data_IF_863152767499
#
_entry.id   IF_863152767499
#
_cell.length_a   1.000
_cell.length_b   1.000
_cell.length_c   1.000
_cell.angle_alpha   90.00
_cell.angle_beta   90.00
_cell.angle_gamma   90.00
#
_symmetry.space_group_name_H-M   'P 1'
#
loop_
_entity.id
_entity.type
_entity.pdbx_description
1 polymer ?
#
# COMPACT_ATOMS: atom_id res chain seq x y z
N UNK A 1 -21.27 -3.81 -19.20
CA UNK A 1 -19.91 -3.18 -18.67
C UNK A 1 -19.02 -2.87 -19.96
N UNK A 2 -18.72 -1.10 -19.83
CA UNK A 2 -17.72 -0.93 -20.45
C UNK A 2 -16.32 -1.75 -20.07
N UNK A 3 -15.97 -2.39 -21.46
CA UNK A 3 -14.48 -3.08 -21.02
C UNK A 3 -13.49 -2.07 -20.86
N UNK A 4 -13.37 -0.86 -20.73
CA UNK A 4 -12.76 0.39 -20.48
C UNK A 4 -12.17 0.32 -19.10
N UNK A 5 -13.41 0.14 -18.22
CA UNK A 5 -13.04 0.62 -16.71
C UNK A 5 -13.22 -0.50 -15.61
N UNK A 6 -12.29 -1.42 -15.93
CA UNK A 6 -11.90 -2.34 -14.95
C UNK A 6 -10.81 -1.97 -14.19
N UNK A 7 -10.40 -1.68 -13.06
CA UNK A 7 -9.53 -0.82 -12.40
C UNK A 7 -9.06 -2.08 -12.23
N UNK A 8 -9.19 -3.41 -11.86
CA UNK A 8 -8.85 -4.24 -11.21
C UNK A 8 -7.67 -4.99 -12.32
N UNK A 9 -8.20 -4.70 -13.67
CA UNK A 9 -7.94 -5.64 -14.62
C UNK A 9 -6.70 -4.99 -15.07
N UNK A 10 -6.70 -3.35 -15.07
CA UNK A 10 -5.63 -2.60 -15.49
C UNK A 10 -4.64 -2.49 -14.36
N UNK A 11 -4.77 -2.26 -13.27
CA UNK A 11 -3.61 -2.03 -12.13
C UNK A 11 -3.31 -3.69 -11.50
N UNK A 12 -4.21 -4.60 -11.20
CA UNK A 12 -3.85 -5.98 -10.35
C UNK A 12 -4.42 -4.87 -9.08
N UNK A 13 -5.22 -4.45 -8.69
CA UNK A 13 -5.74 -3.49 -7.34
C UNK A 13 -4.73 -3.36 -6.10
N UNK A 14 -5.01 -3.23 -5.13
CA UNK A 14 -3.95 -2.53 -3.76
C UNK A 14 -3.04 -3.77 -3.69
N UNK A 15 -3.71 -5.00 -3.75
CA UNK A 15 -2.34 -6.01 -3.16
C UNK A 15 -1.13 -6.07 -3.96
N UNK A 16 -1.45 -5.19 -5.42
CA UNK A 16 -0.34 -4.94 -6.37
C UNK A 16 0.60 -3.69 -6.20
N UNK A 17 -0.26 -2.60 -6.51
CA UNK A 17 0.32 -1.61 -6.10
C UNK A 17 0.06 -0.67 -4.97
N UNK A 18 -0.41 -1.48 -3.60
CA UNK A 18 0.17 -0.57 -2.39
C UNK A 18 0.79 -1.80 -1.38
N UNK A 19 0.18 -2.57 -1.01
CA UNK A 19 0.83 -3.96 -0.34
C UNK A 19 2.14 -4.69 -0.35
N UNK A 20 2.31 -4.66 -1.76
CA UNK A 20 3.49 -4.56 -2.35
C UNK A 20 5.12 -4.37 -1.38
N UNK A 21 5.23 -3.03 -1.37
CA UNK A 21 5.87 -2.07 0.09
C UNK A 21 5.86 -3.19 0.77
N UNK A 22 4.59 -3.71 1.62
CA UNK A 22 4.86 -4.34 3.09
C UNK A 22 4.93 -6.33 2.96
N UNK A 23 4.82 -6.54 1.46
CA UNK A 23 5.21 -7.85 1.24
C UNK A 23 6.95 -7.64 1.35
N UNK A 24 7.51 -6.45 0.75
CA UNK A 24 9.02 -6.45 0.46
C UNK A 24 9.43 -6.33 1.94
N UNK A 25 8.69 -5.55 2.66
CA UNK A 25 9.46 -5.52 4.00
C UNK A 25 9.66 -6.67 4.87
N UNK A 26 8.69 -7.76 4.42
CA UNK A 26 8.17 -8.93 5.33
C UNK A 26 9.31 -9.80 4.70
N UNK A 27 9.60 -10.12 3.25
CA UNK A 27 10.50 -11.09 2.79
C UNK A 27 11.88 -10.38 3.44
N UNK A 28 12.43 -8.89 3.48
CA UNK A 28 13.59 -8.33 3.98
C UNK A 28 13.82 -9.04 5.17
N UNK A 29 12.79 -9.01 6.26
CA UNK A 29 12.86 -8.76 7.96
C UNK A 29 13.01 -10.74 8.12
N UNK A 30 12.21 -10.87 7.19
CA UNK A 30 12.68 -12.52 7.39
C UNK A 30 13.44 -13.55 6.58
N UNK A 31 14.28 -12.50 5.81
CA UNK A 31 15.28 -13.11 4.38
C UNK A 31 14.45 -14.71 4.19
N UNK A 32 13.31 -13.95 3.33
CA UNK A 32 12.65 -15.14 2.42
C UNK A 32 11.89 -14.90 1.67
N UNK A 33 10.94 -15.95 0.91
CA UNK A 33 10.30 -15.55 -0.22
C UNK A 33 8.86 -16.23 0.35
N UNK A 34 7.61 -15.63 -0.17
CA UNK A 34 6.37 -16.82 -0.35
C UNK A 34 6.23 -17.81 -0.96
N UNK A 35 5.46 -19.00 -0.77
CA UNK A 35 5.68 -20.39 -1.25
C UNK A 35 4.29 -20.89 -1.80
N UNK A 36 3.50 -20.53 -0.91
CA UNK A 36 2.25 -20.27 -0.52
C UNK A 36 1.55 -19.28 -0.34
N UNK A 37 -0.04 -18.90 -1.10
CA UNK A 37 -0.99 -17.45 -1.37
C UNK A 37 -2.25 -18.10 -0.91
N UNK A 38 -3.00 -17.58 0.17
CA UNK A 38 -4.62 -17.65 0.39
C UNK A 38 -4.69 -16.42 0.68
N UNK A 39 -6.02 -15.72 -0.19
CA UNK A 39 -6.60 -14.55 0.36
C UNK A 39 -8.00 -14.60 0.04
N UNK A 40 -9.09 -13.65 0.45
CA UNK A 40 -10.27 -12.87 0.77
C UNK A 40 -9.83 -11.83 0.27
N UNK A 41 -11.13 -10.88 -0.16
CA UNK A 41 -11.13 -9.97 -0.35
C UNK A 41 -12.71 -9.25 -1.14
N UNK A 42 -12.81 -7.69 -0.18
CA UNK A 42 -14.43 -7.19 -1.02
C UNK A 42 -13.90 -5.88 -1.25
N UNK A 43 -15.33 -5.19 -1.60
CA UNK A 43 -15.30 -3.83 -2.12
C UNK A 43 -16.65 -3.53 -1.42
N UNK A 44 -16.12 -2.99 -0.23
CA UNK A 44 -17.52 -2.94 0.79
C UNK A 44 -18.16 -1.11 0.72
N UNK A 45 -16.73 -0.56 0.68
CA UNK A 45 -17.01 0.89 1.34
C UNK A 45 -16.94 2.36 -0.30
N UNK A 46 -16.12 1.49 -0.57
CA UNK A 46 -15.91 2.49 -2.33
C UNK A 46 -17.07 1.95 -3.71
N UNK A 47 -17.00 3.01 -4.43
CA UNK A 47 -17.73 2.41 -5.75
C UNK A 47 -19.56 3.09 -5.26
N UNK A 48 -19.80 3.64 -6.34
CA UNK A 48 -21.54 3.99 -6.45
C UNK A 48 -22.81 3.14 -5.13
N UNK A 49 -22.67 1.61 -5.45
CA UNK A 49 -23.57 1.13 -5.04
C UNK A 49 -23.18 0.97 -4.04
N UNK A 50 -21.96 0.81 -3.43
CA UNK A 50 -21.62 0.52 -1.68
C UNK A 50 -21.92 2.11 -1.18
N UNK A 51 -21.50 3.38 -1.76
CA UNK A 51 -22.33 4.73 -1.37
C UNK A 51 -23.38 4.81 -0.97
N UNK A 52 -24.33 4.15 -2.08
CA UNK A 52 -25.66 4.43 -2.14
C UNK A 52 -26.27 3.49 -0.38
N UNK A 53 -25.92 2.23 -0.82
CA UNK A 53 -25.98 1.37 0.50
C UNK A 53 -25.88 2.16 1.97
N UNK A 54 -24.62 3.36 2.05
CA UNK A 54 -24.47 4.11 3.41
C UNK A 54 -25.32 5.46 3.36
N UNK A 55 -26.19 5.49 2.18
CA UNK A 55 -27.13 6.77 2.28
C UNK A 55 -26.85 7.71 1.70
N UNK A 56 -25.70 7.75 0.84
CA UNK A 56 -24.84 8.74 0.28
C UNK A 56 -26.16 8.85 -0.97
N UNK A 57 -26.53 10.42 -1.63
CA UNK A 57 -27.31 10.36 -2.73
C UNK A 57 -26.92 11.49 -3.78
N UNK A 58 -25.80 12.08 -3.30
CA UNK A 58 -25.14 12.81 -4.54
C UNK A 58 -23.71 12.12 -4.83
N UNK A 59 -23.80 12.22 -6.00
CA UNK A 59 -22.79 11.69 -6.89
C UNK A 59 -21.85 12.90 -7.79
N UNK A 60 -20.86 12.68 -8.38
CA UNK A 60 -20.19 13.27 -9.47
C UNK A 60 -18.87 12.41 -10.06
N UNK A 61 -19.37 12.66 -11.37
CA UNK A 61 -17.56 11.91 -12.06
C UNK A 61 -16.13 12.20 -11.87
N UNK A 62 -16.36 13.84 -11.79
CA UNK A 62 -15.22 14.39 -11.72
C UNK A 62 -14.90 15.38 -10.95
N UNK A 63 -14.30 16.27 -9.84
CA UNK A 63 -13.78 17.28 -8.59
C UNK A 63 -14.40 18.46 -9.56
N UNK A 64 -13.15 18.48 -10.46
CA UNK A 64 -13.26 19.55 -11.56
C UNK A 64 -14.24 19.72 -11.99
N UNK A 65 -15.58 21.29 -12.10
CA UNK A 65 -16.56 21.78 -12.55
C UNK A 65 -17.27 20.99 -11.65
N UNK A 66 -17.50 20.41 -10.40
CA UNK A 66 -18.50 19.67 -10.00
C UNK A 66 -18.52 20.62 -8.17
N UNK A 67 -19.77 20.99 -8.11
CA UNK A 67 -20.65 21.75 -7.23
C UNK A 67 -20.69 20.67 -5.99
N UNK A 68 -20.89 19.79 -6.04
CA UNK A 68 -20.89 18.26 -5.34
C UNK A 68 -19.91 18.31 -4.77
N UNK A 69 -19.26 17.93 -5.40
CA UNK A 69 -17.17 17.82 -4.89
C UNK A 69 -16.98 18.80 -3.83
N UNK A 70 -16.92 20.27 -4.08
CA UNK A 70 -16.81 21.17 -3.12
C UNK A 70 -16.44 21.18 -1.77
N UNK A 71 -17.82 19.89 -1.45
CA UNK A 71 -18.14 19.18 -0.26
C UNK A 71 -17.80 17.85 0.42
N UNK A 72 -16.89 17.29 -0.51
CA UNK A 72 -16.68 16.22 -0.55
C UNK A 72 -14.95 16.08 0.22
N UNK A 73 -15.08 15.55 1.33
CA UNK A 73 -13.46 14.80 1.76
C UNK A 73 -12.85 14.34 1.14
N UNK A 74 -13.57 13.34 0.11
CA UNK A 74 -12.52 12.40 -0.63
C UNK A 74 -12.12 12.96 -2.33
N UNK A 75 -12.64 14.51 -2.89
CA UNK A 75 -12.77 15.06 -3.68
C UNK A 75 -11.12 16.01 -3.74
N UNK A 76 -10.49 15.60 -5.15
CA UNK A 76 -9.23 16.21 -5.30
C UNK A 76 -9.63 16.99 -5.87
N UNK A 77 -9.34 18.99 -5.34
CA UNK A 77 -9.08 19.71 -6.09
C UNK A 77 -7.61 19.67 -6.86
N UNK A 78 -7.30 19.72 -8.35
CA UNK A 78 -6.14 19.98 -8.90
C UNK A 78 -6.22 21.39 -8.85
N UNK A 79 -7.11 22.06 -9.04
CA UNK A 79 -7.17 23.75 -9.56
C UNK A 79 -6.41 24.31 -8.48
N UNK A 80 -7.18 24.05 -7.20
CA UNK A 80 -6.20 24.80 -5.83
C UNK A 80 -4.59 24.19 -5.12
N UNK A 81 -4.26 23.53 -6.15
CA UNK A 81 -2.61 23.11 -6.24
C UNK A 81 -2.29 23.85 -7.68
N UNK A 82 -1.29 24.19 -7.57
CA UNK A 82 -0.68 24.88 -8.73
C UNK A 82 -0.20 24.22 -9.48
N UNK A 83 0.80 23.34 -8.95
CA UNK A 83 1.72 21.89 -9.03
C UNK A 83 0.71 20.94 -9.69
N UNK A 84 -0.23 20.59 -9.07
CA UNK A 84 -0.79 19.62 -9.90
C UNK A 84 -1.89 19.76 -10.83
N UNK A 85 -2.08 21.23 -10.96
CA UNK A 85 -2.93 21.72 -12.08
C UNK A 85 -2.15 21.61 -12.98
N UNK A 86 -0.85 22.22 -13.11
CA UNK A 86 0.31 22.25 -14.06
C UNK A 86 0.72 20.52 -14.66
N UNK A 87 0.63 20.05 -13.80
CA UNK A 87 0.80 18.11 -13.87
C UNK A 87 -0.24 17.35 -14.27
N UNK A 88 -1.00 17.58 -14.14
CA UNK A 88 -2.27 16.73 -14.39
C UNK A 88 -3.54 17.82 -15.48
N UNK A 89 -4.07 18.76 -14.49
CA UNK A 89 -5.41 19.36 -14.79
C UNK A 89 -4.99 20.54 -16.40
N UNK A 90 -4.15 20.88 -16.29
CA UNK A 90 -3.59 21.79 -17.87
C UNK A 90 -3.01 20.54 -18.68
N UNK A 91 -2.56 19.06 -18.73
CA UNK A 91 -2.31 18.06 -19.47
C UNK A 91 -3.09 17.35 -19.96
N UNK A 92 -4.42 17.61 -19.30
CA UNK A 92 -5.34 16.51 -19.77
C UNK A 92 -5.61 16.32 -21.35
N UNK A 93 -5.07 17.28 -22.09
CA UNK A 93 -5.61 17.62 -23.47
C UNK A 93 -4.52 16.36 -24.31
N UNK A 94 -3.24 15.92 -23.77
CA UNK A 94 -2.25 15.18 -23.86
C UNK A 94 -2.61 13.65 -23.79
N UNK A 95 -3.58 13.38 -23.05
CA UNK A 95 -3.69 11.94 -22.84
C UNK A 95 -5.28 11.26 -22.27
N UNK A 96 -5.90 12.23 -21.98
CA UNK A 96 -7.66 12.36 -21.03
C UNK A 96 -7.12 11.78 -20.39
N UNK A 97 -6.02 11.73 -19.37
CA UNK A 97 -5.96 10.95 -17.95
C UNK A 97 -6.51 12.02 -16.91
N UNK A 98 -7.67 11.99 -16.31
CA UNK A 98 -8.28 12.26 -15.73
C UNK A 98 -7.95 11.62 -13.98
N UNK A 99 -6.69 12.42 -13.64
CA UNK A 99 -6.52 12.02 -12.18
C UNK A 99 -7.47 12.21 -10.90
N UNK A 100 -8.69 13.23 -11.10
CA UNK A 100 -9.85 13.44 -10.07
C UNK A 100 -10.64 13.41 -10.05
N UNK A 101 -11.44 11.51 -10.78
CA UNK A 101 -11.99 10.96 -10.78
C UNK A 101 -12.77 10.56 -9.39
N UNK A 102 -14.19 10.52 -9.13
CA UNK A 102 -14.97 10.15 -7.57
C UNK A 102 -14.41 8.55 -7.67
N UNK A 103 -13.64 8.25 -6.11
CA UNK A 103 -13.96 7.10 -5.94
C UNK A 103 -14.97 6.56 -5.65
N UNK A 104 -16.08 7.19 -5.96
CA UNK A 104 -17.71 6.57 -5.74
C UNK A 104 -18.19 6.70 -7.07
N UNK A 105 -17.76 6.65 -8.37
CA UNK A 105 -17.85 6.82 -9.46
C UNK A 105 -18.25 5.60 -9.88
N UNK A 106 -18.75 4.67 -11.20
CA UNK A 106 -19.22 3.74 -11.87
C UNK A 106 -17.64 2.72 -12.20
N UNK A 107 -17.53 1.64 -11.97
CA UNK A 107 -16.67 0.90 -12.43
C UNK A 107 -15.23 0.75 -11.71
N UNK A 108 -15.72 1.44 -10.44
CA UNK A 108 -14.54 0.97 -8.78
C UNK A 108 -14.97 -0.77 -8.70
N UNK A 109 -13.70 -0.94 -8.97
CA UNK A 109 -13.58 -2.77 -8.93
C UNK A 109 -12.97 -3.28 -7.73
N UNK A 110 -11.54 -2.65 -7.36
CA UNK A 110 -10.69 -2.66 -6.68
C UNK A 110 -11.36 -3.03 -4.78
N UNK A 111 -10.52 -4.12 -4.76
CA UNK A 111 -11.36 -4.70 -3.09
C UNK A 111 -10.36 -3.58 -2.20
N UNK A 112 -11.40 -2.89 -1.41
CA UNK A 112 -10.74 -2.03 -0.22
C UNK A 112 -10.79 -2.64 0.94
N UNK A 113 -11.37 -3.91 1.15
CA UNK A 113 -10.96 -4.70 2.31
C UNK A 113 -9.94 -5.97 1.80
N UNK A 114 -8.91 -6.84 2.07
CA UNK A 114 -8.32 -7.98 1.71
C UNK A 114 -7.76 -8.14 2.92
N UNK A 115 -7.49 -10.00 3.17
CA UNK A 115 -7.08 -10.55 4.07
C UNK A 115 -6.59 -11.46 3.48
N UNK A 116 -5.22 -11.88 3.66
CA UNK A 116 -4.20 -12.42 2.88
C UNK A 116 -3.36 -13.35 3.65
N UNK A 117 -3.18 -15.01 3.66
CA UNK A 117 -2.51 -15.91 4.11
C UNK A 117 -1.11 -16.15 3.77
N UNK A 118 0.14 -16.40 4.36
CA UNK A 118 1.08 -16.22 3.33
C UNK A 118 1.98 -17.42 3.65
N UNK A 119 2.10 -18.39 3.28
CA UNK A 119 3.54 -19.56 4.00
C UNK A 119 4.68 -19.06 3.41
N UNK A 120 5.37 -19.18 3.69
CA UNK A 120 7.38 -18.96 3.40
C UNK A 120 7.87 -20.24 3.59
N UNK A 121 8.88 -19.90 2.42
CA UNK A 121 9.42 -21.08 2.14
C UNK A 121 10.49 -21.45 3.22
N UNK A 122 11.12 -20.43 4.15
CA UNK A 122 11.84 -20.55 5.81
C UNK A 122 10.64 -21.23 6.96
N UNK A 123 9.48 -21.75 6.68
CA UNK A 123 8.26 -22.18 7.25
C UNK A 123 7.74 -21.21 8.02
N UNK A 124 8.08 -19.78 8.32
CA UNK A 124 6.94 -18.75 8.56
C UNK A 124 5.78 -18.54 8.03
N UNK A 125 4.83 -17.68 8.74
CA UNK A 125 3.43 -17.97 8.49
C UNK A 125 2.96 -16.23 8.08
N UNK A 126 2.69 -15.63 7.33
CA UNK A 126 1.97 -14.08 7.76
C UNK A 126 0.35 -14.24 7.63
N UNK A 127 0.08 -13.80 8.54
CA UNK A 127 -1.37 -13.16 8.35
C UNK A 127 -1.71 -11.68 7.98
N UNK A 128 -2.04 -11.16 6.66
CA UNK A 128 -2.16 -9.92 6.64
C UNK A 128 -3.56 -9.51 6.30
N UNK A 129 -3.55 -8.09 6.37
CA UNK A 129 -4.91 -7.64 6.31
C UNK A 129 -4.90 -5.90 5.79
N UNK A 130 -5.34 -5.31 4.91
CA UNK A 130 -5.20 -3.97 4.39
C UNK A 130 -7.12 -3.74 4.09
N UNK A 131 -7.28 -2.47 5.17
CA UNK A 131 -8.63 -1.80 5.20
C UNK A 131 -8.17 -0.18 4.32
N UNK A 132 -8.45 -0.20 3.42
CA UNK A 132 -8.55 0.75 2.63
C UNK A 132 -9.32 1.98 3.21
N UNK A 133 -10.10 2.21 4.10
CA UNK A 133 -11.16 3.19 4.12
C UNK A 133 -11.46 3.38 6.20
N UNK A 134 -10.37 2.72 6.43
CA UNK A 134 -9.55 2.62 8.02
C UNK A 134 -9.87 4.64 8.51
N UNK A 135 -10.18 4.65 9.61
CA UNK A 135 -10.48 5.52 9.90
C UNK A 135 -8.71 6.57 10.44
N UNK A 136 -7.51 5.88 10.06
CA UNK A 136 -6.49 6.48 10.50
C UNK A 136 -5.55 5.99 9.62
N UNK A 137 -4.21 6.44 9.22
CA UNK A 137 -3.50 5.74 8.48
C UNK A 137 -2.07 5.15 9.25
N UNK A 138 -1.47 3.96 8.71
CA UNK A 138 -0.61 3.50 8.96
C UNK A 138 -0.49 1.84 9.60
N UNK A 139 0.41 1.47 9.93
CA UNK A 139 0.16 -0.02 9.95
C UNK A 139 0.97 -0.78 11.40
N UNK A 140 0.60 -2.06 11.42
CA UNK A 140 1.18 -2.64 12.70
C UNK A 140 1.81 -4.17 12.55
N UNK A 141 2.49 -4.20 12.75
CA UNK A 141 3.55 -5.84 12.55
C UNK A 141 3.93 -6.18 13.88
N UNK A 142 3.81 -7.83 13.91
CA UNK A 142 4.10 -8.67 15.23
C UNK A 142 4.69 -9.56 14.62
N UNK A 143 6.13 -9.72 14.97
CA UNK A 143 6.53 -11.01 15.03
C UNK A 143 6.63 -11.76 16.23
N UNK A 144 6.10 -13.43 15.56
CA UNK A 144 6.48 -13.89 17.05
C UNK A 144 6.95 -15.83 16.79
N UNK A 145 8.03 -15.75 17.63
CA UNK A 145 8.99 -16.79 17.74
C UNK A 145 8.91 -17.05 18.89
N UNK A 146 9.84 -18.27 19.09
CA UNK A 146 10.15 -19.21 20.10
C UNK A 146 10.66 -18.35 21.13
N UNK A 147 11.37 -17.18 21.04
CA UNK A 147 11.79 -16.19 22.10
C UNK A 147 11.03 -15.24 22.79
N UNK A 148 9.83 -15.00 21.77
CA UNK A 148 8.88 -13.92 22.32
C UNK A 148 8.52 -13.62 21.43
N UNK A 149 7.70 -12.35 21.32
CA UNK A 149 7.16 -11.53 20.12
C UNK A 149 8.31 -9.57 20.08
N UNK A 150 7.90 -9.45 19.16
CA UNK A 150 8.67 -8.20 18.67
C UNK A 150 7.30 -7.45 17.76
N UNK A 151 7.06 -5.83 18.15
CA UNK A 151 5.67 -5.45 18.21
C UNK A 151 6.32 -4.42 17.71
N UNK A 152 5.97 -4.07 16.37
CA UNK A 152 5.65 -2.01 16.04
C UNK A 152 4.66 -1.36 15.26
N UNK A 153 4.31 -0.87 15.86
CA UNK A 153 3.11 0.39 15.51
C UNK A 153 3.46 1.47 14.63
N UNK A 154 3.09 1.86 13.64
CA UNK A 154 3.33 3.47 13.15
C UNK A 154 2.28 3.75 12.47
N UNK A 155 2.05 4.91 13.61
CA UNK A 155 0.67 5.68 13.03
C UNK A 155 1.37 7.10 11.86
N UNK A 156 0.57 7.09 10.71
CA UNK A 156 1.40 8.05 9.46
C UNK A 156 -0.17 9.23 9.97
N UNK A 157 0.46 10.22 9.88
CA UNK A 157 -0.57 11.57 9.80
C UNK A 157 -1.38 11.63 8.18
N UNK A 158 -2.66 11.73 8.87
CA UNK A 158 -3.99 11.52 7.14
C UNK A 158 -3.04 12.15 6.33
N UNK A 159 -2.83 11.97 4.99
CA UNK A 159 -2.19 13.26 4.03
C UNK A 159 -2.78 12.48 2.53
N UNK A 160 -3.46 13.68 2.06
CA UNK A 160 -3.95 13.25 0.83
C UNK A 160 -2.52 13.45 -0.35
N UNK A 161 -2.63 12.46 -0.83
CA UNK A 161 -1.15 12.32 -1.42
C UNK A 161 -1.45 13.19 -2.35
N UNK A 162 -0.43 14.54 -2.45
CA UNK A 162 -0.06 15.37 -3.52
C UNK A 162 -1.04 16.76 -3.17
N UNK A 163 -2.03 17.01 -2.24
CA UNK A 163 -2.70 17.92 -2.07
C UNK A 163 -2.43 19.05 -0.98
N UNK A 164 -1.55 18.50 -0.42
CA UNK A 164 -0.55 19.36 0.71
C UNK A 164 0.92 19.76 0.04
N UNK A 165 1.53 20.46 1.07
CA UNK A 165 3.27 20.60 1.10
C UNK A 165 3.55 18.98 1.11
N UNK A 166 4.52 18.54 0.05
CA UNK A 166 5.45 17.64 0.07
C UNK A 166 5.88 16.89 1.49
N UNK A 167 6.30 18.02 2.14
CA UNK A 167 6.64 17.95 3.35
C UNK A 167 6.05 16.83 4.49
N UNK A 168 4.66 17.01 4.31
CA UNK A 168 3.95 15.51 5.35
C UNK A 168 3.21 14.13 4.64
N UNK A 169 3.81 14.29 3.13
CA UNK A 169 3.59 12.87 2.76
C UNK A 169 4.72 11.83 3.58
N UNK A 170 3.92 10.81 4.10
CA UNK A 170 4.28 9.79 4.79
C UNK A 170 5.06 10.36 6.35
N UNK A 171 4.42 11.58 6.57
CA UNK A 171 5.02 12.05 8.04
C UNK A 171 4.47 11.27 9.04
N UNK A 172 5.25 11.05 10.04
CA UNK A 172 5.34 10.07 11.35
C UNK A 172 4.21 10.75 12.14
N UNK A 173 3.09 10.35 12.67
CA UNK A 173 2.20 10.96 14.27
C UNK A 173 3.41 10.27 15.22
N UNK A 174 3.14 8.85 15.38
CA UNK A 174 3.83 8.26 15.95
C UNK A 174 4.38 7.05 15.78
N UNK A 175 5.30 6.51 16.11
CA UNK A 175 6.44 5.09 15.68
C UNK A 175 6.47 4.31 17.32
N UNK A 176 6.14 3.02 17.44
CA UNK A 176 6.25 2.26 18.61
C UNK A 176 7.20 1.43 18.28
N UNK A 177 7.95 0.73 19.18
CA UNK A 177 8.51 -0.82 18.66
C UNK A 177 8.52 -1.45 20.24
N UNK A 178 7.90 -2.45 20.24
CA UNK A 178 7.88 -3.14 21.75
C UNK A 178 8.67 -4.55 21.41
N UNK A 179 9.14 -4.78 22.44
CA UNK A 179 10.03 -6.01 22.42
C UNK A 179 9.83 -6.96 23.44
N UNK A 180 8.32 -8.17 23.83
CA UNK A 180 8.27 -8.89 24.63
C UNK A 180 9.20 -10.25 24.37
N UNK A 181 9.90 -10.03 24.98
CA UNK A 181 10.54 -11.49 25.50
C UNK A 181 9.93 -12.37 26.45
N UNK A 182 9.89 -14.00 26.15
CA UNK A 182 9.87 -15.29 26.84
C UNK A 182 9.87 -14.58 28.08
N UNK A 183 8.70 -14.85 28.95
CA UNK A 183 8.52 -14.73 30.59
C UNK A 183 9.09 -13.97 30.87
N UNK A 184 9.69 -12.72 30.22
CA UNK A 184 9.87 -11.02 31.28
C UNK A 184 8.79 -10.28 30.81
N UNK A 185 9.19 -9.21 31.61
CA UNK A 185 8.51 -7.90 31.26
C UNK A 185 9.05 -7.27 29.64
N UNK A 186 7.68 -6.67 29.36
CA UNK A 186 7.95 -5.83 28.09
C UNK A 186 9.43 -5.09 27.83
N UNK A 187 9.55 -4.77 26.87
CA UNK A 187 10.71 -3.27 26.96
C UNK A 187 10.24 -2.60 25.45
N UNK A 188 10.18 -1.56 25.68
CA UNK A 188 10.43 -0.50 24.42
C UNK A 188 11.87 -0.09 23.95
N UNK A 189 11.71 -1.05 22.94
CA UNK A 189 13.27 0.10 22.02
C UNK A 189 12.91 1.08 21.27
N UNK A 190 14.14 1.68 21.42
CA UNK A 190 14.05 3.26 20.76
C UNK A 190 14.96 3.34 19.07
N UNK A 191 14.30 4.00 18.34
CA UNK A 191 15.53 4.11 17.36
C UNK A 191 15.09 5.10 16.95
N UNK A 192 15.97 6.20 16.46
CA UNK A 192 16.39 7.41 15.83
C UNK A 192 15.50 7.57 14.61
N UNK A 193 14.82 8.88 14.40
CA UNK A 193 14.08 9.49 13.25
C UNK A 193 15.40 9.74 12.37
N UNK A 194 14.95 9.16 11.21
CA UNK A 194 15.67 9.69 9.95
C UNK A 194 15.13 11.39 9.48
N UNK A 195 16.25 11.73 8.91
CA UNK A 195 15.84 12.94 8.08
C UNK A 195 15.49 13.19 6.58
N UNK A 196 14.13 14.12 6.59
CA UNK A 196 13.64 13.85 5.35
C UNK A 196 12.25 13.21 5.50
N UNK A 197 11.57 12.91 3.66
CA UNK A 197 10.12 12.36 3.72
C UNK A 197 10.41 10.65 3.65
N UNK A 198 9.11 10.49 4.39
CA UNK A 198 9.27 8.95 4.49
C UNK A 198 10.12 8.73 5.49
N UNK A 199 10.22 9.18 6.86
CA UNK A 199 11.18 8.96 7.65
C UNK A 199 12.88 9.07 6.95
N UNK A 200 13.44 9.98 5.92
CA UNK A 200 14.51 9.61 5.77
C UNK A 200 14.95 8.76 4.78
N UNK A 201 13.76 7.89 4.48
CA UNK A 201 14.29 6.47 3.30
C UNK A 201 14.36 7.32 2.13
N UNK A 202 13.44 8.50 1.86
CA UNK A 202 13.42 9.08 -0.16
C UNK A 202 14.93 9.34 -0.04
N UNK A 203 15.98 10.02 0.25
CA UNK A 203 17.38 10.61 0.93
C UNK A 203 18.42 9.65 0.16
N UNK A 204 18.07 8.37 1.35
CA UNK A 204 18.75 7.22 1.36
C UNK A 204 18.79 6.08 -0.24
N UNK A 205 17.60 6.42 -0.66
CA UNK A 205 17.38 5.79 -1.88
C UNK A 205 17.71 6.74 -3.21
N UNK A 206 17.94 7.81 -3.10
CA UNK A 206 18.24 8.72 -4.31
C UNK A 206 19.28 8.98 -4.08
N UNK A 207 20.51 8.69 -3.13
CA UNK A 207 21.67 8.66 -3.30
C UNK A 207 22.36 7.19 -3.59
N UNK A 208 21.70 5.92 -3.39
CA UNK A 208 22.11 4.55 -3.69
C UNK A 208 21.74 4.64 -5.24
N UNK A 209 20.59 5.56 -6.40
CA UNK A 209 20.85 5.26 -7.50
C UNK A 209 21.08 6.56 -8.02
N UNK A 210 21.28 7.52 -7.63
CA UNK A 210 22.37 8.60 -8.20
C UNK A 210 23.24 9.22 -7.63
N UNK A 211 23.71 9.00 -6.54
CA UNK A 211 24.62 9.70 -5.72
C UNK A 211 25.85 8.35 -5.61
N UNK A 212 26.68 8.92 -4.78
CA UNK A 212 27.95 7.92 -4.53
C UNK A 212 27.62 7.08 -3.15
N UNK A 213 27.71 5.53 -4.09
CA UNK A 213 27.59 4.39 -2.91
C UNK A 213 28.33 4.29 -1.74
N UNK A 214 27.68 3.93 -0.65
CA UNK A 214 28.23 4.04 0.55
C UNK A 214 27.44 2.80 1.50
N UNK A 215 28.56 2.23 2.15
CA UNK A 215 28.34 1.17 3.08
C UNK A 215 27.10 1.25 3.65
N UNK A 216 25.97 0.08 3.21
CA UNK A 216 24.77 -0.20 4.17
C UNK A 216 24.72 -1.17 5.43
N UNK A 217 25.13 -1.40 6.50
CA UNK A 217 25.37 -2.03 7.30
C UNK A 217 24.22 -2.32 7.95
N UNK A 218 22.70 -2.08 6.83
CA UNK A 218 21.53 -2.57 7.08
C UNK A 218 21.02 -3.38 6.24
N UNK A 219 21.74 -3.41 5.20
CA UNK A 219 21.57 -4.62 3.52
C UNK A 219 20.44 -4.06 3.19
N UNK A 220 20.05 -2.99 2.92
CA UNK A 220 18.83 -2.13 2.84
C UNK A 220 18.12 -2.06 1.22
N UNK A 221 19.63 -1.92 0.44
CA UNK A 221 19.17 -1.96 -0.83
C UNK A 221 18.44 -3.44 -1.69
N UNK A 222 17.27 -2.97 -2.28
CA UNK A 222 16.31 -3.81 -2.86
C UNK A 222 16.92 -4.21 -4.38
N UNK A 223 17.08 -5.58 -4.98
CA UNK A 223 17.82 -5.74 -6.16
C UNK A 223 15.86 -5.84 -7.21
N UNK A 224 16.37 -6.17 -8.26
CA UNK A 224 14.81 -6.41 -9.14
C UNK A 224 14.10 -8.02 -8.96
N UNK A 225 14.97 -8.73 -8.07
CA UNK A 225 14.60 -10.32 -7.75
C UNK A 225 13.55 -9.95 -6.82
N UNK A 226 13.99 -9.09 -5.45
CA UNK A 226 13.27 -8.49 -4.39
C UNK A 226 11.87 -8.09 -4.73
N UNK A 227 12.14 -7.10 -5.47
CA UNK A 227 10.83 -6.65 -5.92
C UNK A 227 10.27 -7.43 -7.16
N UNK A 228 10.35 -8.51 -7.97
CA UNK A 228 9.84 -9.65 -8.62
C UNK A 228 9.28 -10.42 -7.26
N UNK A 229 9.87 -10.58 -6.18
CA UNK A 229 9.29 -11.48 -5.26
C UNK A 229 8.31 -10.96 -4.60
N UNK A 230 7.98 -9.81 -4.40
CA UNK A 230 7.41 -8.66 -3.23
C UNK A 230 5.85 -8.84 -4.45
N UNK A 231 6.11 -8.74 -5.46
CA UNK A 231 5.05 -8.14 -6.05
C UNK A 231 4.31 -9.45 -6.58
N UNK A 232 4.98 -11.22 -6.78
CA UNK A 232 4.27 -11.84 -7.30
C UNK A 232 3.43 -12.66 -5.45
N UNK A 233 3.38 -11.77 -4.73
CA UNK A 233 2.55 -12.28 -3.53
C UNK A 233 1.45 -11.74 -3.71
N UNK A 234 1.24 -10.37 -4.26
CA UNK A 234 0.06 -9.52 -4.83
C UNK A 234 -0.60 -10.41 -5.29
N UNK A 235 0.07 -10.26 -6.95
CA UNK A 235 0.00 -11.25 -7.81
C UNK A 235 -1.26 -12.36 -7.30
N UNK A 236 -0.21 -13.66 -6.96
CA UNK A 236 -0.96 -14.70 -6.09
C UNK A 236 -2.29 -14.45 -5.17
N UNK A 237 -2.21 -13.51 -4.34
CA UNK A 237 -3.60 -13.27 -3.52
C UNK A 237 -4.43 -12.87 -4.57
N UNK A 238 -4.47 -12.15 -5.19
CA UNK A 238 -5.48 -11.95 -6.78
C UNK A 238 -6.08 -13.19 -7.18
N UNK A 239 -4.97 -14.01 -7.48
CA UNK A 239 -5.28 -15.32 -8.65
C UNK A 239 -6.55 -15.93 -7.23
N UNK A 240 -6.03 -16.06 -5.86
CA UNK A 240 -6.50 -16.72 -5.00
C UNK A 240 -8.04 -15.95 -4.97
N UNK A 241 -7.79 -14.49 -4.68
CA UNK A 241 -9.63 -14.00 -4.52
C UNK A 241 -10.50 -14.78 -5.92
N UNK A 242 -9.62 -14.31 -6.71
CA UNK A 242 -10.41 -14.51 -7.76
C UNK A 242 -11.00 -16.27 -8.08
N UNK A 243 -10.19 -17.30 -7.49
CA UNK A 243 -10.65 -18.97 -8.12
C UNK A 243 -10.95 -19.08 -6.35
N UNK A 244 -11.43 -18.76 -5.36
CA UNK A 244 -11.67 -19.13 -4.21
C UNK A 244 -10.20 -19.99 -3.60
N UNK A 245 -9.04 -20.21 -4.03
CA UNK A 245 -8.11 -21.30 -4.21
C UNK A 245 -6.92 -20.84 -3.46
N UNK A 246 -5.89 -21.71 -2.92
CA UNK A 246 -4.43 -21.31 -2.52
C UNK A 246 -3.71 -21.36 -3.31
N UNK A 247 -2.88 -20.65 -4.01
CA UNK A 247 -1.88 -20.22 -5.01
C UNK A 247 -0.58 -20.62 -4.47
N UNK A 248 0.01 -21.90 -5.10
CA UNK A 248 1.76 -22.17 -5.18
C UNK A 248 2.41 -20.74 -5.99
N UNK A 249 3.36 -19.61 -5.63
CA UNK A 249 4.02 -18.80 -5.85
C UNK A 249 4.77 -19.24 -7.38
N UNK A 250 5.39 -20.13 -7.42
CA UNK A 250 6.10 -20.32 -8.46
C UNK A 250 5.32 -21.28 -9.87
N UNK A 251 4.23 -21.20 -9.44
CA UNK A 251 2.99 -21.52 -10.68
C UNK A 251 2.74 -20.09 -11.50
N UNK A 252 3.36 -19.43 -11.02
CA UNK A 252 3.20 -17.99 -11.61
C UNK A 252 4.51 -17.54 -12.17
N UNK A 253 5.62 -17.76 -10.98
CA UNK A 253 7.18 -17.54 -12.00
C UNK A 253 7.93 -18.01 -10.71
N UNK A 254 8.99 -18.50 -11.36
CA UNK A 254 9.94 -19.02 -10.71
C UNK A 254 11.25 -17.66 -10.72
N UNK A 255 11.21 -17.33 -9.37
CA UNK A 255 12.02 -16.66 -9.36
C UNK A 255 13.71 -17.24 -8.62
N UNK A 256 14.63 -16.55 -9.51
CA UNK A 256 16.32 -17.23 -9.60
C UNK A 256 16.50 -16.68 -8.13
N UNK A 257 16.89 -17.81 -7.33
CA UNK A 257 18.05 -17.97 -5.81
C UNK A 257 19.13 -16.31 -5.35
N UNK A 258 18.96 -16.27 -6.60
CA UNK A 258 20.47 -15.19 -6.86
C UNK A 258 20.58 -14.33 -8.15
#
# INVERSE_FOLDING_TARGET
>A
MDPYVDFVRNSGGLLVHKSTHHFDLVNFWLQTRPQTVFATGDLAFYGRENAEKRGETKFYTRAHGSEVAKADPFALHLDLNPQLKSMYLDAEHEDAYYRDQSVFGDGISIEDTMNVLVKYRNGASLSYSLTAYAPWEGFRVSFNGTGGRLEVEVVENSYVNSGGDQAHEGSLESRKILLRPLFEKPREIKVEDGVGAHGGGDTVLLNDLFGTPVSDEYMRAASHIDGAASILTGIAANRSIATGQAVNVDDILLVPSS
#
